data_IF_472177727717
#
_entry.id   IF_472177727717
#
_cell.length_a   1.000
_cell.length_b   1.000
_cell.length_c   1.000
_cell.angle_alpha   90.00
_cell.angle_beta   90.00
_cell.angle_gamma   90.00
#
_symmetry.space_group_name_H-M   'P 1'
#
loop_
_entity.id
_entity.type
_entity.pdbx_description
1 polymer ?
#
# COMPACT_ATOMS: atom_id res chain seq x y z
N UNK A 1 1.53 -28.69 12.07
CA UNK A 1 1.17 -27.27 13.04
C UNK A 1 2.35 -26.27 12.15
N UNK A 2 1.75 -25.70 10.82
CA UNK A 2 2.47 -24.72 10.21
C UNK A 2 2.35 -23.76 11.19
N UNK A 3 3.06 -22.77 11.79
CA UNK A 3 2.51 -21.50 12.23
C UNK A 3 3.31 -20.37 11.02
N UNK A 4 2.75 -20.19 9.78
CA UNK A 4 2.87 -19.26 9.63
C UNK A 4 2.11 -18.20 10.05
N UNK A 5 3.35 -17.36 10.65
CA UNK A 5 2.70 -15.75 11.03
C UNK A 5 2.13 -15.25 9.66
N UNK A 6 1.21 -14.85 9.48
CA UNK A 6 0.45 -14.54 8.59
C UNK A 6 0.43 -12.88 9.12
N UNK A 7 1.67 -12.13 8.52
CA UNK A 7 1.56 -10.74 8.35
C UNK A 7 0.38 -10.19 7.40
N UNK A 8 -0.94 -10.31 7.97
CA UNK A 8 -2.15 -10.16 7.83
C UNK A 8 -2.42 -8.69 7.86
N UNK A 9 -1.81 -8.01 7.78
CA UNK A 9 -1.99 -6.51 7.89
C UNK A 9 -1.42 -6.17 6.47
N UNK A 10 -2.60 -5.52 5.38
CA UNK A 10 -2.36 -4.91 4.31
C UNK A 10 -1.57 -3.92 4.44
N UNK A 11 -0.38 -3.74 4.13
CA UNK A 11 0.01 -2.01 4.17
C UNK A 11 -0.24 -1.38 2.74
N UNK A 12 -0.61 -0.08 2.76
CA UNK A 12 -0.83 0.71 1.62
C UNK A 12 0.67 1.72 1.28
N UNK A 13 0.84 2.20 -0.03
CA UNK A 13 1.73 3.33 0.11
C UNK A 13 0.97 4.27 -0.64
N UNK A 14 1.08 5.50 -0.28
CA UNK A 14 0.46 6.50 -0.85
C UNK A 14 2.06 7.18 -1.43
N UNK A 15 1.99 7.42 -2.74
CA UNK A 15 3.02 8.61 -3.26
C UNK A 15 2.93 10.26 -3.09
N UNK A 16 3.74 10.68 -2.17
CA UNK A 16 3.46 11.83 -1.63
C UNK A 16 3.56 12.85 -2.45
N UNK A 17 4.20 12.90 -3.63
CA UNK A 17 4.24 14.04 -4.34
C UNK A 17 2.60 13.75 -5.47
N UNK A 18 1.83 12.62 -5.31
CA UNK A 18 0.64 12.05 -6.52
C UNK A 18 -0.26 11.81 -5.23
N UNK A 19 -0.88 12.29 -4.59
CA UNK A 19 -2.01 12.05 -3.69
C UNK A 19 -3.17 10.81 -4.45
N UNK A 20 -3.27 10.72 -5.25
CA UNK A 20 -3.80 10.07 -6.62
C UNK A 20 -3.56 8.77 -6.71
N UNK A 21 -2.03 8.69 -6.00
CA UNK A 21 -1.70 7.13 -6.46
C UNK A 21 -1.09 6.35 -4.96
N UNK A 22 -2.45 5.89 -5.00
CA UNK A 22 -2.58 4.88 -3.54
C UNK A 22 -2.40 3.37 -3.98
N UNK A 23 -1.19 2.66 -3.74
CA UNK A 23 -0.91 1.34 -4.05
C UNK A 23 -0.76 -0.02 -2.87
N UNK A 24 -1.16 -1.16 -3.23
CA UNK A 24 -0.89 -2.08 -2.39
C UNK A 24 0.81 -2.58 -1.94
N UNK A 25 1.13 -2.19 -0.72
CA UNK A 25 2.76 -2.86 -1.01
C UNK A 25 3.06 -4.36 -1.12
N UNK A 26 3.78 -4.57 -2.40
CA UNK A 26 3.89 -6.00 -2.75
C UNK A 26 5.38 -6.17 -2.64
N UNK A 27 6.19 -5.17 -1.92
CA UNK A 27 7.94 -5.66 -2.02
C UNK A 27 8.45 -4.43 -1.46
N UNK A 28 9.48 -4.32 -0.66
CA UNK A 28 10.13 -3.63 -0.03
C UNK A 28 12.13 -3.78 -0.72
N UNK A 29 12.33 -3.38 -1.33
CA UNK A 29 13.41 -3.37 -1.48
C UNK A 29 14.85 -2.67 -1.08
N UNK A 30 15.16 -2.44 0.20
CA UNK A 30 16.37 -1.31 0.28
C UNK A 30 15.48 -0.05 0.46
N UNK A 31 15.94 0.86 -0.47
CA UNK A 31 15.59 2.37 -0.55
C UNK A 31 14.07 2.44 -1.71
N UNK A 32 13.88 1.28 -1.92
CA UNK A 32 12.43 1.36 -2.97
C UNK A 32 11.25 0.13 -2.50
N UNK A 33 10.23 0.72 -3.03
CA UNK A 33 8.81 0.60 -2.37
C UNK A 33 7.89 -0.24 -3.46
N UNK A 34 7.52 -1.28 -3.97
CA UNK A 34 6.49 -1.90 -5.29
C UNK A 34 5.72 -1.90 -4.66
N UNK A 35 4.19 -1.01 -5.01
CA UNK A 35 3.13 -0.64 -5.09
C UNK A 35 2.43 -0.94 -6.24
N UNK A 36 1.67 -2.08 -5.99
CA UNK A 36 0.55 -2.65 -6.78
C UNK A 36 -0.63 -1.72 -6.84
N UNK A 37 -0.84 -0.78 -8.02
CA UNK A 37 -1.65 0.54 -8.07
C UNK A 37 -2.89 0.06 -9.14
N UNK A 38 -4.01 -0.25 -8.71
CA UNK A 38 -5.05 -0.70 -9.59
C UNK A 38 -5.19 0.34 -10.77
N UNK A 39 -5.05 1.54 -10.96
CA UNK A 39 -5.07 2.19 -11.99
C UNK A 39 -4.17 2.00 -12.95
N UNK A 40 -3.10 1.11 -12.50
CA UNK A 40 -2.00 1.04 -13.35
C UNK A 40 -2.00 -0.68 -13.55
N UNK A 41 -1.67 -0.66 -14.94
CA UNK A 41 -1.32 -2.81 -15.32
C UNK A 41 0.08 -2.73 -14.90
N UNK A 42 0.29 -3.44 -13.64
CA UNK A 42 1.39 -3.56 -13.05
C UNK A 42 2.05 -2.60 -12.11
N UNK A 43 3.27 -3.60 -11.51
CA UNK A 43 3.24 -3.13 -10.25
C UNK A 43 4.30 -1.69 -10.70
N UNK A 44 4.50 -0.64 -10.01
CA UNK A 44 5.32 0.70 -10.11
C UNK A 44 6.78 0.95 -9.07
N UNK A 45 7.39 0.98 -8.50
CA UNK A 45 8.67 1.07 -8.16
C UNK A 45 8.89 2.60 -7.71
N UNK A 46 8.82 2.76 -6.53
CA UNK A 46 9.00 4.28 -5.86
C UNK A 46 10.38 4.37 -4.63
N UNK A 47 11.07 5.09 -4.88
CA UNK A 47 11.87 5.45 -3.35
C UNK A 47 11.29 5.76 -2.35
N UNK A 48 11.34 5.17 -1.51
CA UNK A 48 10.98 5.02 -0.21
C UNK A 48 10.81 6.41 0.09
N UNK A 49 11.80 7.13 0.18
CA UNK A 49 11.42 8.54 0.82
C UNK A 49 10.02 9.48 0.10
N UNK A 50 9.75 8.65 -0.85
CA UNK A 50 8.88 9.40 -1.29
C UNK A 50 7.21 9.02 -1.17
N UNK A 51 7.67 7.95 -0.52
CA UNK A 51 6.47 6.82 -0.07
C UNK A 51 5.87 7.30 1.22
N UNK A 52 4.52 7.47 1.54
CA UNK A 52 3.96 7.67 2.95
C UNK A 52 3.05 6.04 3.46
N UNK A 53 4.02 5.71 3.79
CA UNK A 53 3.05 4.30 4.33
C UNK A 53 1.83 4.33 4.92
N UNK A 54 0.44 4.01 4.54
CA UNK A 54 -1.02 4.34 5.56
C UNK A 54 -1.03 3.27 6.62
N UNK A 55 -1.13 3.36 7.50
CA UNK A 55 -1.35 2.01 8.43
C UNK A 55 -2.60 1.81 8.83
N UNK A 56 -3.88 1.38 8.93
CA UNK A 56 -4.95 0.94 9.03
C UNK A 56 -6.11 1.10 8.30
N UNK A 57 -6.64 0.66 8.10
CA UNK A 57 -8.21 0.37 6.89
C UNK A 57 -7.86 0.83 5.54
N UNK A 58 -8.37 0.02 4.56
CA UNK A 58 -8.22 -0.50 2.98
C UNK A 58 -8.44 1.60 3.00
N UNK A 59 -7.97 2.00 2.17
CA UNK A 59 -7.88 3.00 1.49
C UNK A 59 -9.47 3.70 1.05
N UNK A 60 -9.18 2.24 0.12
CA UNK A 60 -10.62 2.07 -0.46
C UNK A 60 -12.01 1.73 -0.22
N UNK A 61 -11.79 1.31 1.27
CA UNK A 61 -13.33 1.01 2.56
C UNK A 61 -13.90 2.36 2.79
N UNK A 62 -14.55 3.16 1.52
CA UNK A 62 -15.60 3.97 2.33
C UNK A 62 -16.40 3.35 3.17
N UNK A 63 -16.53 2.92 4.32
CA UNK A 63 -17.91 2.94 5.26
C UNK A 63 -18.15 4.10 5.24
N UNK A 64 -19.76 4.20 4.72
CA UNK A 64 -20.13 5.04 5.30
C UNK A 64 -20.36 5.08 6.74
N UNK A 65 -19.74 6.15 7.37
CA UNK A 65 -20.26 6.45 9.18
C UNK A 65 -21.75 5.81 8.96
N UNK A 66 -22.75 4.99 9.78
CA UNK A 66 -23.87 4.86 9.37
C UNK A 66 -24.15 6.09 10.15
N UNK A 67 -24.88 6.55 9.39
CA UNK A 67 -26.18 7.75 10.24
C UNK A 67 -27.20 6.75 11.15
#
# INVERSE_FOLDING_TARGET
MERKEELNEILFGRVRNRIDLIGKVVKINGNFVCLDIPQFKGNMEYPIDLIEFINGENPFDERPNGA
#
